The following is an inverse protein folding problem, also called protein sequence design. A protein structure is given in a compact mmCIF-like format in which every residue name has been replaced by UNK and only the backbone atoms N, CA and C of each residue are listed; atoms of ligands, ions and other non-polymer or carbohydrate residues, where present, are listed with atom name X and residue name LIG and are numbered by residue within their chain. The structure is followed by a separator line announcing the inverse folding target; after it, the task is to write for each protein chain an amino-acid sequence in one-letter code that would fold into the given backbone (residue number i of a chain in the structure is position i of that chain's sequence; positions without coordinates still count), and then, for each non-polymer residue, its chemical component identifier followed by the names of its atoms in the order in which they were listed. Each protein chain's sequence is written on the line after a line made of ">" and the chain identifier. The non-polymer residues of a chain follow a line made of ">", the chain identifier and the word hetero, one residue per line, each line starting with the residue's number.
data_IF_705991940536
#
_entry.id   IF_705991940536
#
_cell.length_a   1.000
_cell.length_b   1.000
_cell.length_c   1.000
_cell.angle_alpha   90.00
_cell.angle_beta   90.00
_cell.angle_gamma   90.00
#
_symmetry.space_group_name_H-M   'P 1'
#
loop_
_entity.id
_entity.type
_entity.pdbx_description
1 polymer ?
#
# COMPACT_ATOMS: atom_id res chain seq x y z
N UNK A 1 61.21 9.95 -34.57
CA UNK A 1 60.02 9.30 -34.67
C UNK A 1 60.30 8.13 -34.04
N UNK A 2 58.77 8.04 -33.07
CA UNK A 2 58.55 6.76 -31.79
C UNK A 2 57.03 7.47 -32.26
N UNK A 3 56.27 5.67 -32.86
CA UNK A 3 54.98 5.72 -33.14
C UNK A 3 54.02 5.64 -31.94
N UNK A 4 53.29 6.36 -31.36
CA UNK A 4 53.03 6.09 -29.91
C UNK A 4 51.37 4.84 -30.82
N UNK A 5 51.38 3.52 -30.14
CA UNK A 5 50.30 2.66 -30.33
C UNK A 5 49.25 3.14 -29.44
N UNK A 6 47.90 3.81 -30.16
CA UNK A 6 47.20 4.13 -29.98
C UNK A 6 46.30 2.45 -29.60
N UNK A 7 45.58 2.26 -28.12
CA UNK A 7 44.70 0.92 -27.90
C UNK A 7 43.96 1.41 -27.26
N UNK A 8 42.80 0.73 -28.11
CA UNK A 8 41.24 0.79 -27.51
C UNK A 8 40.72 0.54 -26.55
N UNK A 9 39.81 1.23 -25.27
CA UNK A 9 39.29 0.57 -24.42
C UNK A 9 38.78 -0.95 -24.34
N UNK A 10 39.08 -1.54 -23.43
CA UNK A 10 38.39 -2.93 -23.52
C UNK A 10 36.81 -1.89 -23.20
N UNK A 11 35.66 -3.22 -23.39
CA UNK A 11 34.54 -3.39 -22.93
C UNK A 11 34.09 -3.70 -21.72
N UNK A 12 33.48 -3.04 -20.92
CA UNK A 12 33.20 -3.20 -19.55
C UNK A 12 32.26 -4.32 -20.16
N UNK A 13 32.63 -5.54 -19.23
CA UNK A 13 31.24 -6.67 -19.07
C UNK A 13 30.13 -5.78 -18.56
N UNK A 14 28.95 -5.96 -19.02
CA UNK A 14 27.46 -5.65 -18.48
C UNK A 14 27.17 -6.70 -17.59
N UNK A 15 26.93 -6.52 -16.13
CA UNK A 15 26.55 -7.35 -15.19
C UNK A 15 25.12 -7.52 -15.16
N UNK A 16 24.59 -8.41 -16.73
CA UNK A 16 23.34 -8.88 -16.58
C UNK A 16 22.48 -9.20 -15.30
N UNK A 17 21.57 -8.41 -14.26
CA UNK A 17 21.22 -8.75 -13.70
C UNK A 17 20.25 -9.79 -13.92
N UNK A 18 20.42 -11.18 -13.46
CA UNK A 18 19.37 -12.14 -13.45
C UNK A 18 17.87 -11.53 -12.83
N UNK A 19 16.67 -11.12 -13.82
CA UNK A 19 15.85 -10.93 -13.19
C UNK A 19 15.09 -12.26 -12.69
N UNK A 20 15.10 -11.44 -11.14
CA UNK A 20 13.80 -12.65 -10.19
C UNK A 20 12.60 -12.75 -10.98
N UNK A 21 12.21 -14.63 -11.21
CA UNK A 21 11.17 -14.49 -11.49
C UNK A 21 10.12 -14.74 -10.42
N UNK A 22 9.31 -13.57 -10.21
CA UNK A 22 8.20 -12.98 -9.25
C UNK A 22 7.13 -14.46 -9.83
N UNK A 23 6.85 -15.22 -9.46
CA UNK A 23 5.65 -16.18 -9.10
C UNK A 23 4.86 -15.52 -8.58
N UNK A 24 3.49 -15.00 -8.87
CA UNK A 24 2.10 -14.78 -8.47
C UNK A 24 2.33 -15.57 -7.00
N UNK A 25 2.75 -15.22 -5.93
CA UNK A 25 2.62 -16.23 -4.70
C UNK A 25 0.76 -15.34 -3.86
N UNK A 26 0.39 -14.25 -5.11
CA UNK A 26 -0.42 -13.53 -4.48
C UNK A 26 -1.81 -14.89 -4.16
N UNK A 27 -2.27 -15.37 -5.33
CA UNK A 27 -3.47 -16.12 -5.66
C UNK A 27 -3.28 -17.58 -5.03
N UNK A 28 -2.28 -18.50 -4.07
CA UNK A 28 -1.60 -19.16 -3.50
C UNK A 28 -2.22 -19.22 -2.11
N UNK A 29 -1.40 -17.86 -1.81
CA UNK A 29 -1.84 -16.88 -0.17
C UNK A 29 -3.07 -16.76 -0.18
N UNK A 30 -4.14 -16.82 -0.94
CA UNK A 30 -5.52 -16.28 -0.54
C UNK A 30 -6.26 -17.28 -0.46
N UNK A 31 -6.29 -18.59 -0.95
CA UNK A 31 -6.60 -19.66 -0.64
C UNK A 31 -6.01 -20.45 0.65
N UNK A 32 -4.58 -20.44 1.00
CA UNK A 32 -3.93 -20.65 2.34
C UNK A 32 -4.35 -19.92 3.41
N UNK A 33 -4.41 -18.60 3.39
CA UNK A 33 -5.20 -17.39 4.32
C UNK A 33 -6.37 -17.93 4.84
N UNK A 34 -7.85 -18.00 3.79
CA UNK A 34 -8.84 -18.50 4.24
C UNK A 34 -8.96 -19.53 4.75
N UNK A 35 -7.93 -20.55 4.41
CA UNK A 35 -7.95 -21.88 5.07
C UNK A 35 -7.82 -22.06 6.26
N UNK A 36 -6.20 -21.03 6.44
CA UNK A 36 -5.25 -21.23 7.79
C UNK A 36 -6.49 -20.33 9.45
N UNK A 37 -7.49 -19.51 8.85
CA UNK A 37 -7.85 -18.59 9.79
C UNK A 37 -8.86 -20.02 10.24
N UNK A 38 -8.03 -21.01 10.90
CA UNK A 38 -8.92 -21.83 11.75
C UNK A 38 -8.51 -20.80 13.48
N UNK A 39 -9.56 -21.14 13.99
CA UNK A 39 -9.59 -20.17 15.55
C UNK A 39 -8.19 -21.24 16.55
N UNK A 40 -7.68 -22.41 16.18
CA UNK A 40 -7.40 -23.43 17.11
C UNK A 40 -5.64 -22.01 17.30
N UNK A 41 -5.37 -21.83 18.83
CA UNK A 41 -4.58 -21.02 19.28
C UNK A 41 -4.89 -19.16 18.70
N UNK A 42 -5.53 -18.84 18.38
CA UNK A 42 -5.84 -17.37 18.02
C UNK A 42 -6.78 -16.27 19.00
N UNK A 43 -5.57 -15.50 19.67
CA UNK A 43 -5.91 -14.29 20.30
C UNK A 43 -7.23 -13.50 20.00
N UNK A 44 -8.11 -13.31 18.73
CA UNK A 44 -8.97 -12.85 18.45
C UNK A 44 -10.12 -14.35 18.66
N UNK A 45 -11.40 -12.67 18.90
CA UNK A 45 -12.64 -13.05 19.79
C UNK A 45 -13.42 -13.98 18.28
N UNK A 46 -14.23 -13.79 17.98
CA UNK A 46 -15.19 -14.47 16.61
C UNK A 46 -15.49 -12.95 16.15
N UNK A 47 -16.10 -11.84 16.80
CA UNK A 47 -16.08 -10.71 16.37
C UNK A 47 -14.94 -9.75 15.52
N UNK A 48 -13.61 -10.15 16.31
CA UNK A 48 -12.32 -9.81 15.65
C UNK A 48 -12.47 -10.25 14.42
N UNK A 49 -12.69 -11.74 14.09
CA UNK A 49 -12.20 -12.36 13.21
C UNK A 49 -13.36 -12.17 12.10
N UNK A 50 -14.74 -11.60 12.52
CA UNK A 50 -15.39 -11.41 11.14
C UNK A 50 -15.43 -10.15 11.15
N UNK A 51 -14.56 -9.29 11.81
CA UNK A 51 -13.98 -7.45 11.51
C UNK A 51 -13.23 -7.94 10.53
N UNK A 52 -12.04 -8.73 10.05
CA UNK A 52 -10.72 -9.36 9.64
C UNK A 52 -11.28 -9.88 8.26
N UNK A 53 -12.59 -10.52 7.98
CA UNK A 53 -12.98 -11.23 7.04
C UNK A 53 -13.98 -10.22 6.31
N UNK A 54 -14.83 -9.70 6.98
CA UNK A 54 -15.29 -7.80 6.48
C UNK A 54 -14.00 -7.23 5.16
N UNK A 55 -13.13 -6.81 6.19
CA UNK A 55 -12.11 -5.85 5.51
C UNK A 55 -11.59 -6.63 4.70
N UNK A 56 -11.36 -7.89 4.42
CA UNK A 56 -10.74 -8.73 3.57
C UNK A 56 -11.45 -8.63 2.14
N UNK A 57 -12.32 -8.91 2.29
CA UNK A 57 -13.73 -9.09 1.09
C UNK A 57 -14.08 -7.44 0.91
N UNK A 58 -13.53 -5.82 1.47
CA UNK A 58 -14.21 -4.84 1.62
C UNK A 58 -13.46 -4.18 0.25
N UNK A 59 -12.18 -4.60 0.46
CA UNK A 59 -10.87 -3.64 -0.24
C UNK A 59 -10.75 -4.75 -1.58
N UNK A 60 -11.17 -4.48 -2.51
CA UNK A 60 -10.54 -5.65 -4.17
C UNK A 60 -9.54 -5.16 -4.56
N UNK A 61 -8.35 -5.37 -4.55
CA UNK A 61 -7.48 -4.85 -5.32
C UNK A 61 -6.98 -6.34 -6.14
N UNK A 62 -8.00 -6.81 -7.07
CA UNK A 62 -7.78 -7.56 -8.07
C UNK A 62 -7.49 -6.34 -9.61
N UNK A 63 -8.07 -5.52 -9.76
CA UNK A 63 -7.62 -4.93 -10.83
C UNK A 63 -6.37 -4.06 -10.13
N UNK A 64 -6.10 -3.61 -9.63
CA UNK A 64 -4.71 -2.86 -9.28
C UNK A 64 -3.60 -4.08 -9.14
N UNK A 65 -3.65 -5.13 -9.14
CA UNK A 65 -2.76 -5.87 -9.26
C UNK A 65 -2.44 -6.84 -10.50
N UNK A 66 -3.74 -6.60 -11.50
CA UNK A 66 -3.61 -6.68 -12.96
C UNK A 66 -3.06 -5.75 -13.63
N UNK A 67 -3.47 -4.67 -13.20
CA UNK A 67 -2.75 -3.75 -14.08
C UNK A 67 -1.46 -2.90 -12.94
N UNK A 68 -0.96 -3.15 -12.21
CA UNK A 68 0.40 -3.64 -11.86
C UNK A 68 1.27 -4.51 -12.16
N UNK A 69 1.06 -5.62 -12.95
CA UNK A 69 1.63 -6.34 -13.38
C UNK A 69 1.56 -5.96 -14.87
N UNK A 70 0.39 -5.64 -15.83
CA UNK A 70 0.80 -5.18 -16.47
C UNK A 70 1.40 -4.08 -17.23
N UNK A 71 1.77 -3.10 -15.91
CA UNK A 71 2.87 -2.10 -15.92
C UNK A 71 4.53 -2.81 -16.17
N UNK A 72 4.43 -3.75 -15.01
CA UNK A 72 5.92 -4.36 -15.27
C UNK A 72 6.14 -5.22 -17.01
N UNK A 73 5.41 -6.32 -17.38
CA UNK A 73 5.19 -6.39 -18.73
C UNK A 73 5.20 -5.45 -19.56
N UNK A 74 4.53 -4.70 -19.67
CA UNK A 74 5.10 -3.04 -20.54
C UNK A 74 6.08 -2.73 -21.14
N UNK A 75 6.71 -2.82 -19.30
CA UNK A 75 7.83 -1.61 -19.51
C UNK A 75 8.96 -2.79 -20.08
N UNK A 76 9.03 -3.99 -19.47
CA UNK A 76 9.93 -4.74 -20.26
C UNK A 76 9.84 -5.22 -21.20
N UNK A 77 8.44 -5.20 -22.30
CA UNK A 77 8.47 -5.58 -23.51
C UNK A 77 8.54 -4.04 -24.64
N UNK A 78 8.17 -2.98 -24.18
CA UNK A 78 8.05 -1.71 -24.99
C UNK A 78 8.79 -0.86 -24.63
N UNK A 79 9.99 -0.92 -25.19
CA UNK A 79 11.26 0.45 -25.07
C UNK A 79 11.14 0.90 -26.20
N UNK A 80 11.39 2.03 -26.45
CA UNK A 80 10.96 3.36 -25.58
C UNK A 80 9.42 3.40 -24.92
N UNK A 81 9.58 4.61 -23.95
CA UNK A 81 7.80 4.69 -23.19
C UNK A 81 7.51 5.65 -24.48
N UNK A 82 6.22 5.17 -24.59
CA UNK A 82 5.13 5.51 -25.39
C UNK A 82 3.46 5.78 -24.78
N UNK A 83 2.71 6.74 -25.69
CA UNK A 83 1.37 6.96 -25.34
C UNK A 83 0.65 5.69 -24.56
N UNK A 84 1.05 4.42 -25.00
CA UNK A 84 0.09 3.12 -24.25
C UNK A 84 0.65 2.87 -22.78
N UNK A 85 2.15 3.51 -22.58
CA UNK A 85 2.77 2.97 -21.07
C UNK A 85 1.90 4.30 -20.13
N UNK A 86 1.74 5.50 -20.83
CA UNK A 86 1.39 6.42 -19.73
C UNK A 86 0.35 6.46 -19.87
N UNK A 87 -1.14 6.03 -20.31
CA UNK A 87 -2.14 5.49 -20.39
C UNK A 87 -2.35 4.65 -19.32
N UNK A 88 -1.56 3.27 -19.23
CA UNK A 88 -1.81 2.75 -18.44
C UNK A 88 -1.28 3.07 -16.68
N UNK A 89 -0.38 3.99 -16.80
CA UNK A 89 -0.33 4.59 -15.55
C UNK A 89 -1.33 5.02 -15.34
N UNK A 90 -1.74 6.55 -16.05
CA UNK A 90 -3.43 7.08 -15.93
C UNK A 90 -4.65 5.98 -14.87
N UNK A 91 -4.78 4.61 -15.76
CA UNK A 91 -5.52 3.66 -15.51
C UNK A 91 -5.25 3.38 -14.15
N UNK A 92 -4.09 2.97 -14.36
CA UNK A 92 -3.65 2.32 -12.55
C UNK A 92 -3.66 3.77 -11.92
N UNK A 93 -3.48 4.50 -11.81
CA UNK A 93 -3.84 5.44 -10.86
C UNK A 93 -5.99 6.07 -10.79
N UNK A 94 -6.65 6.00 -11.74
CA UNK A 94 -8.03 5.67 -11.41
C UNK A 94 -8.40 4.54 -10.71
N UNK A 95 -7.61 3.45 -11.52
CA UNK A 95 -8.51 2.00 -10.39
C UNK A 95 -7.89 2.09 -8.84
N UNK A 96 -6.81 3.25 -8.45
CA UNK A 96 -6.55 3.42 -6.99
C UNK A 96 -7.89 3.98 -7.02
N UNK A 97 -8.43 5.23 -7.28
CA UNK A 97 -9.22 6.44 -6.50
C UNK A 97 -10.73 5.49 -6.51
N UNK A 98 -10.61 4.46 -7.71
CA UNK A 98 -11.86 3.92 -7.77
C UNK A 98 -12.09 2.77 -6.52
N UNK A 99 -11.09 1.69 -6.27
CA UNK A 99 -11.20 1.08 -4.99
C UNK A 99 -10.66 1.53 -4.29
N UNK A 100 -10.25 2.44 -3.86
CA UNK A 100 -10.41 3.40 -2.40
C UNK A 100 -11.90 4.12 -1.96
N UNK A 101 -12.51 5.00 -3.15
CA UNK A 101 -13.75 4.92 -3.22
C UNK A 101 -14.83 3.84 -3.19
N UNK A 102 -14.79 2.48 -3.26
CA UNK A 102 -15.59 1.54 -3.22
C UNK A 102 -15.57 1.18 -1.37
N UNK A 103 -14.06 0.90 -1.41
CA UNK A 103 -13.80 0.64 -0.07
C UNK A 103 -14.54 1.22 0.73
N UNK A 104 -14.56 2.96 0.71
CA UNK A 104 -15.09 3.51 1.76
C UNK A 104 -16.56 3.70 1.74
N UNK A 105 -16.83 3.23 0.86
CA UNK A 105 -18.46 3.10 0.66
C UNK A 105 -18.87 2.00 1.72
N UNK A 106 -17.94 0.71 1.52
CA UNK A 106 -18.79 -0.59 2.22
C UNK A 106 -17.90 -0.57 3.37
N UNK A 107 -17.39 -0.31 3.88
CA UNK A 107 -16.36 -0.14 5.43
C UNK A 107 -17.79 0.26 6.63
N UNK A 108 -18.11 -0.92 7.23
CA UNK A 108 -19.13 -0.53 7.94
C UNK A 108 -19.58 0.08 9.13
N UNK A 109 -18.45 0.71 9.48
CA UNK A 109 -17.71 1.35 10.69
C UNK A 109 -17.60 2.35 10.17
N UNK A 110 -17.30 2.97 9.14
CA UNK A 110 -17.38 4.29 8.39
C UNK A 110 -19.43 4.89 8.43
N UNK A 111 -19.81 3.23 7.55
CA UNK A 111 -20.93 3.89 7.50
C UNK A 111 -22.29 3.58 8.57
N UNK A 112 -21.32 3.45 9.72
CA UNK A 112 -22.44 4.30 11.20
C UNK A 112 -21.86 5.29 11.51
N UNK A 113 -21.40 5.77 10.88
CA UNK A 113 -20.80 7.74 11.00
C UNK A 113 -22.31 8.39 11.06
N UNK A 114 -22.67 9.24 12.10
CA UNK A 114 -23.35 10.30 11.47
C UNK A 114 -23.39 11.37 10.11
N UNK A 115 -23.72 11.31 9.27
CA UNK A 115 -23.98 12.13 8.22
C UNK A 115 -22.43 12.89 7.96
N UNK A 116 -22.26 14.28 8.98
CA UNK A 116 -21.34 14.94 9.20
C UNK A 116 -20.30 14.49 9.41
N UNK A 117 -20.23 13.62 10.35
CA UNK A 117 -18.22 13.07 10.87
C UNK A 117 -18.25 12.36 8.98
N UNK A 118 -18.77 11.19 9.00
CA UNK A 118 -18.86 10.22 7.87
C UNK A 118 -18.43 11.25 5.98
N UNK A 119 -18.85 12.41 6.27
CA UNK A 119 -18.70 13.67 5.35
C UNK A 119 -17.19 14.03 5.32
N UNK A 120 -17.08 14.36 6.71
CA UNK A 120 -15.76 14.98 7.01
C UNK A 120 -14.27 13.95 6.83
N UNK A 121 -14.75 12.47 7.37
CA UNK A 121 -14.07 11.55 7.22
C UNK A 121 -13.58 10.83 5.71
N UNK A 122 -14.46 10.96 5.24
CA UNK A 122 -14.09 10.49 3.56
C UNK A 122 -13.44 11.69 2.87
N UNK A 123 -13.59 12.79 3.21
CA UNK A 123 -12.51 13.86 2.31
C UNK A 123 -11.28 13.77 2.75
N UNK A 124 -10.92 13.32 3.85
CA UNK A 124 -9.87 12.62 4.33
C UNK A 124 -9.12 11.39 3.89
N UNK A 125 -10.10 10.79 4.06
CA UNK A 125 -9.53 9.15 3.95
C UNK A 125 -9.79 8.76 2.29
N UNK A 126 -9.93 10.08 1.55
CA UNK A 126 -9.49 9.24 0.15
C UNK A 126 -8.62 9.28 0.07
N UNK A 127 -7.86 10.48 0.37
CA UNK A 127 -6.19 10.76 -0.58
C UNK A 127 -5.32 9.67 0.48
N UNK A 128 -5.78 9.32 1.74
CA UNK A 128 -4.89 8.75 2.88
C UNK A 128 -4.64 7.32 2.31
N UNK A 129 -6.11 6.61 2.05
CA UNK A 129 -6.26 5.40 1.54
C UNK A 129 -5.88 5.17 0.07
N UNK A 130 -6.07 5.99 -0.94
CA UNK A 130 -5.45 5.79 -2.00
C UNK A 130 -4.07 6.25 -2.26
N UNK A 131 -3.15 6.76 -1.71
CA UNK A 131 -1.68 6.91 -0.85
C UNK A 131 -1.51 5.82 -0.83
N UNK A 132 -1.87 5.33 0.46
CA UNK A 132 -1.56 3.92 1.17
C UNK A 132 -1.98 2.88 0.00
N UNK A 133 -2.59 2.76 -0.96
CA UNK A 133 -3.25 1.73 -1.82
C UNK A 133 -2.30 1.98 -3.02
N UNK A 134 -1.88 2.70 -3.61
CA UNK A 134 -0.84 2.99 -4.37
C UNK A 134 0.70 2.57 -4.15
N UNK A 135 1.09 2.82 -2.98
CA UNK A 135 2.38 2.74 -2.10
C UNK A 135 2.30 1.12 -2.05
N UNK A 136 1.29 0.71 -1.57
CA UNK A 136 1.34 -0.78 -1.27
C UNK A 136 1.52 -1.69 -3.06
N UNK A 137 0.75 -1.57 -4.05
CA UNK A 137 0.76 -2.25 -5.01
C UNK A 137 2.25 -1.88 -5.68
N UNK A 138 2.59 -0.55 -5.62
CA UNK A 138 3.98 0.08 -6.57
C UNK A 138 5.19 -0.89 -5.72
N UNK A 139 5.21 -0.91 -4.48
CA UNK A 139 5.89 -1.38 -3.46
C UNK A 139 5.91 -3.39 -4.03
N UNK A 140 4.64 -3.64 -4.24
CA UNK A 140 4.88 -5.40 -4.90
C UNK A 140 5.23 -5.65 -6.04
N UNK A 141 5.06 -4.81 -6.85
CA UNK A 141 5.49 -4.94 -8.23
C UNK A 141 6.89 -4.32 -8.42
N UNK A 142 7.37 -3.60 -7.41
CA UNK A 142 8.59 -2.93 -7.20
C UNK A 142 8.33 -1.93 -8.75
N UNK A 143 7.13 -1.11 -8.73
CA UNK A 143 6.82 0.00 -9.88
C UNK A 143 7.89 1.07 -9.71
N UNK A 144 8.48 1.39 -8.46
CA UNK A 144 9.61 2.56 -8.58
C UNK A 144 10.57 2.17 -8.86
N UNK A 145 11.06 1.36 -8.85
CA UNK A 145 12.27 0.38 -9.91
C UNK A 145 12.22 0.16 -11.24
N UNK A 146 10.69 0.97 -12.06
CA UNK A 146 11.11 1.01 -13.34
C UNK A 146 11.30 2.81 -13.40
N UNK A 147 12.37 2.78 -14.67
CA UNK A 147 12.40 4.10 -14.90
C UNK A 147 11.61 5.03 -15.36
N UNK A 148 10.88 4.63 -16.36
CA UNK A 148 9.23 5.08 -16.93
C UNK A 148 8.31 5.10 -15.64
N UNK A 149 7.85 4.68 -15.10
CA UNK A 149 6.85 4.57 -14.39
C UNK A 149 7.26 6.04 -12.80
N UNK A 150 8.60 5.18 -12.58
CA UNK A 150 9.21 6.46 -11.55
C UNK A 150 8.97 8.22 -12.72
N UNK A 151 9.39 8.28 -13.41
CA UNK A 151 9.71 9.50 -14.59
C UNK A 151 8.06 10.07 -14.74
N UNK A 152 7.28 9.38 -15.14
CA UNK A 152 5.85 9.68 -15.06
C UNK A 152 5.21 10.19 -13.86
N UNK A 153 5.18 9.38 -12.94
CA UNK A 153 4.82 9.54 -11.17
C UNK A 153 5.54 10.85 -10.85
N UNK A 154 6.67 11.14 -11.23
CA UNK A 154 7.22 12.25 -11.00
C UNK A 154 7.21 13.43 -11.59
N UNK A 155 6.46 13.86 -12.94
CA UNK A 155 5.87 14.29 -13.39
C UNK A 155 4.94 15.16 -12.91
N UNK A 156 3.96 14.22 -12.19
CA UNK A 156 2.14 14.27 -11.72
C UNK A 156 2.17 14.69 -10.60
N UNK A 157 3.35 14.13 -9.63
CA UNK A 157 3.16 14.16 -8.08
C UNK A 157 4.25 14.86 -7.06
N UNK A 158 5.01 16.04 -8.22
CA UNK A 158 6.55 16.30 -8.22
C UNK A 158 7.68 15.38 -6.97
N UNK A 159 8.55 15.84 -7.08
CA UNK A 159 9.54 15.26 -6.46
C UNK A 159 9.92 15.37 -4.99
N UNK A 160 8.84 15.86 -4.11
CA UNK A 160 9.03 15.68 -2.79
C UNK A 160 7.69 14.38 -2.72
N UNK A 161 6.53 14.64 -3.21
CA UNK A 161 5.28 13.68 -3.11
C UNK A 161 6.07 12.08 -3.41
N UNK A 162 6.96 11.90 -4.55
CA UNK A 162 7.40 10.62 -4.57
C UNK A 162 8.35 10.25 -3.83
N UNK A 163 9.06 11.25 -3.10
CA UNK A 163 10.21 11.05 -1.75
C UNK A 163 9.54 10.56 -0.77
N UNK A 164 8.22 11.26 -0.52
CA UNK A 164 7.60 10.59 0.83
C UNK A 164 6.94 9.35 0.44
N UNK A 165 6.69 9.10 -0.96
CA UNK A 165 5.96 8.03 -1.23
C UNK A 165 7.40 6.76 -1.26
N UNK A 166 8.31 6.92 -1.96
CA UNK A 166 9.56 6.08 -1.55
C UNK A 166 10.04 5.59 -0.20
N UNK A 167 9.52 6.49 0.74
CA UNK A 167 10.34 6.77 2.19
C UNK A 167 9.08 5.77 2.68
N UNK A 168 7.65 6.15 2.28
CA UNK A 168 6.73 4.78 3.12
C UNK A 168 6.97 3.60 2.83
N UNK A 169 7.02 3.11 1.62
CA UNK A 169 7.02 1.98 1.38
C UNK A 169 8.55 1.12 2.06
N UNK A 170 9.12 2.28 2.46
CA UNK A 170 10.56 1.05 2.96
C UNK A 170 9.29 0.31 4.41
N UNK A 171 8.62 0.82 4.77
CA UNK A 171 7.66 0.73 6.48
C UNK A 171 6.11 -0.60 5.80
N UNK A 172 6.11 -0.55 4.56
CA UNK A 172 4.84 -1.28 4.33
C UNK A 172 5.35 -3.15 4.55
N UNK A 173 4.15 -3.83 5.21
CA UNK A 173 4.26 -5.29 5.20
C UNK A 173 3.58 -5.76 4.26
N UNK A 174 4.54 -6.56 3.46
CA UNK A 174 3.78 -7.51 2.44
C UNK A 174 2.49 -8.09 2.70
N UNK A 175 2.36 -8.39 3.87
CA UNK A 175 1.27 -9.31 4.63
C UNK A 175 -0.16 -8.01 3.96
N UNK A 176 -0.88 -9.35 3.16
CA UNK A 176 -2.35 -8.33 2.32
C UNK A 176 -2.96 -8.06 3.61
N UNK A 177 -3.15 -8.87 4.71
CA UNK A 177 -4.01 -8.82 5.85
C UNK A 177 -3.74 -7.20 6.28
N UNK A 178 -2.46 -7.14 7.04
CA UNK A 178 -1.84 -6.46 7.74
C UNK A 178 -2.04 -4.76 6.69
N UNK A 179 -1.70 -5.08 5.50
CA UNK A 179 -2.08 -3.50 5.01
C UNK A 179 -3.80 -3.32 4.99
N UNK A 180 -4.76 -4.82 4.88
CA UNK A 180 -6.41 -4.16 5.14
C UNK A 180 -6.67 -3.21 5.80
N UNK A 181 -6.21 -3.65 7.23
CA UNK A 181 -6.36 -2.78 8.32
C UNK A 181 -5.41 -2.24 8.71
N UNK A 182 -4.12 -1.82 7.96
CA UNK A 182 -4.02 -0.42 7.97
C UNK A 182 -4.93 0.85 7.05
N UNK A 183 -5.33 0.10 5.85
CA UNK A 183 -6.25 1.36 4.94
C UNK A 183 -6.97 1.72 6.08
N UNK A 184 -7.83 0.72 6.97
CA UNK A 184 -8.65 1.55 7.81
C UNK A 184 -8.24 2.31 8.69
N UNK A 185 -6.92 2.00 9.34
CA UNK A 185 -6.43 2.97 10.39
C UNK A 185 -6.20 4.32 9.68
N UNK A 186 -5.83 4.10 8.54
CA UNK A 186 -5.12 5.76 7.86
C UNK A 186 -6.33 6.07 7.50
N UNK A 187 -7.62 5.69 6.99
CA UNK A 187 -8.91 5.80 6.87
C UNK A 187 -9.34 6.69 8.05
N UNK A 188 -9.20 6.51 9.14
CA UNK A 188 -9.83 7.24 10.63
C UNK A 188 -8.94 7.84 10.51
N UNK A 189 -7.59 8.04 10.70
CA UNK A 189 -6.58 8.92 11.49
C UNK A 189 -7.38 10.43 11.64
N UNK A 190 -6.75 10.94 12.19
CA UNK A 190 -7.47 12.54 12.41
C UNK A 190 -6.08 13.39 11.64
N UNK A 191 -4.98 12.45 11.74
CA UNK A 191 -3.50 13.65 12.27
C UNK A 191 -3.07 13.97 10.25
N UNK A 192 -3.47 13.64 9.34
CA UNK A 192 -3.10 14.06 8.11
C UNK A 192 -4.17 14.88 6.98
N UNK A 193 -3.62 16.23 7.73
CA UNK A 193 -4.31 17.55 7.13
C UNK A 193 -3.07 18.14 6.13
N UNK A 194 -2.33 17.19 5.67
CA UNK A 194 -1.26 17.51 4.92
C UNK A 194 -2.05 19.07 3.45
N UNK A 195 -2.76 18.83 3.25
CA UNK A 195 -3.40 19.73 2.21
C UNK A 195 -4.38 20.14 2.34
N UNK A 196 -4.91 20.82 3.29
CA UNK A 196 -6.17 21.47 3.92
C UNK A 196 -6.26 21.74 5.17
N UNK A 197 -5.34 23.50 5.72
CA UNK A 197 -4.96 23.85 6.75
C UNK A 197 -6.68 24.47 7.52
N UNK A 198 -7.19 24.83 6.35
CA UNK A 198 -8.31 25.77 7.59
C UNK A 198 -9.41 24.84 7.76
N UNK A 199 -9.36 23.63 7.85
CA UNK A 199 -10.76 22.99 8.59
C UNK A 199 -10.67 22.29 9.80
N UNK A 200 -10.88 23.23 10.79
CA UNK A 200 -10.98 23.36 12.16
C UNK A 200 -12.23 21.94 12.40
N UNK A 201 -11.92 20.55 12.16
CA UNK A 201 -12.97 19.61 12.34
C UNK A 201 -13.07 19.40 14.28
N UNK A 202 -13.47 20.09 14.17
CA UNK A 202 -14.47 19.93 15.40
C UNK A 202 -15.20 18.44 15.59
N UNK A 203 -14.95 17.66 15.48
CA UNK A 203 -15.50 16.33 15.13
C UNK A 203 -16.39 16.06 16.21
N UNK A 204 -17.53 15.94 16.12
CA UNK A 204 -19.06 16.21 17.10
C UNK A 204 -19.13 14.68 17.99
N UNK A 205 -18.41 13.66 17.09
CA UNK A 205 -17.97 12.89 18.23
C UNK A 205 -16.54 12.00 18.40
N UNK A 206 -16.05 12.81 18.69
CA UNK A 206 -14.27 12.33 19.06
C UNK A 206 -14.38 10.89 19.52
N UNK A 207 -14.97 10.43 20.32
CA UNK A 207 -15.22 9.38 21.47
C UNK A 207 -15.79 7.90 20.40
N UNK A 208 -16.50 8.11 20.01
CA UNK A 208 -16.64 7.24 18.82
C UNK A 208 -15.59 6.62 17.72
N UNK A 209 -15.23 7.55 17.08
CA UNK A 209 -14.42 7.53 16.09
C UNK A 209 -12.92 7.22 17.14
N UNK A 210 -12.27 7.28 17.96
CA UNK A 210 -11.50 6.68 18.83
C UNK A 210 -11.53 5.93 19.17
N UNK A 211 -12.86 5.06 19.16
CA UNK A 211 -13.60 3.74 20.11
C UNK A 211 -13.15 2.82 18.52
N UNK A 212 -13.52 3.31 17.46
CA UNK A 212 -13.15 2.49 15.78
C UNK A 212 -11.88 2.34 16.07
N UNK A 213 -11.11 3.47 15.99
CA UNK A 213 -9.18 2.94 15.81
C UNK A 213 -8.88 2.43 16.45
N UNK A 214 -9.40 2.30 17.99
CA UNK A 214 -8.69 1.13 19.16
C UNK A 214 -9.03 -0.40 18.68
N UNK A 215 -10.39 -0.56 18.39
CA UNK A 215 -10.77 -1.48 17.40
C UNK A 215 -10.19 -2.43 16.64
N UNK A 216 -9.38 -1.52 15.49
CA UNK A 216 -8.45 -1.53 14.43
C UNK A 216 -6.95 -1.98 15.21
N UNK A 217 -6.73 -1.01 16.48
CA UNK A 217 -5.15 -1.21 16.61
C UNK A 217 -5.45 -2.43 17.26
N UNK A 218 -6.33 -2.85 17.95
CA UNK A 218 -6.26 -3.83 19.30
C UNK A 218 -6.10 -5.51 18.07
N UNK A 219 -7.26 -5.17 16.97
CA UNK A 219 -7.09 -6.82 16.02
C UNK A 219 -5.89 -6.85 15.55
N UNK A 220 -5.38 -5.46 14.99
CA UNK A 220 -4.30 -5.39 14.00
C UNK A 220 -3.20 -5.96 15.30
N UNK A 221 -2.87 -5.72 16.57
CA UNK A 221 -1.89 -6.30 17.63
C UNK A 221 -2.12 -8.04 18.02
N UNK A 222 -3.34 -8.20 17.91
CA UNK A 222 -3.81 -9.71 18.02
C UNK A 222 -3.50 -10.50 16.87
N UNK A 223 -3.74 -10.10 15.83
CA UNK A 223 -3.50 -10.32 14.09
C UNK A 223 -1.84 -10.69 14.57
N UNK A 224 -1.02 -9.66 14.62
CA UNK A 224 0.54 -9.48 14.71
C UNK A 224 1.20 -10.92 15.40
N UNK A 225 0.62 -10.98 16.66
CA UNK A 225 1.11 -11.87 17.70
C UNK A 225 0.91 -13.45 16.98
N UNK A 226 -0.95 -13.47 16.15
CA UNK A 226 -1.23 -14.83 15.74
C UNK A 226 -0.13 -15.29 15.05
N UNK A 227 -0.32 -14.05 13.63
CA UNK A 227 0.52 -14.59 12.58
C UNK A 227 1.91 -14.40 12.42
N UNK A 228 2.45 -14.20 13.40
CA UNK A 228 4.31 -14.07 13.85
C UNK A 228 4.81 -14.66 15.36
N UNK A 229 3.81 -14.97 16.31
CA UNK A 229 4.46 -15.02 17.54
C UNK A 229 4.53 -13.73 17.80
N UNK A 230 4.82 -13.55 19.54
CA UNK A 230 4.85 -12.11 20.59
C UNK A 230 6.67 -11.76 20.49
N UNK A 231 6.96 -12.43 20.07
CA UNK A 231 8.54 -12.02 19.92
C UNK A 231 8.58 -10.79 18.72
N UNK A 232 7.90 -11.79 17.18
CA UNK A 232 8.57 -11.15 16.43
C UNK A 232 7.24 -10.20 15.55
N UNK A 233 5.79 -9.88 16.44
CA UNK A 233 4.95 -9.25 16.84
C UNK A 233 5.54 -7.68 17.28
N UNK A 234 6.09 -7.74 18.66
CA UNK A 234 6.86 -6.97 19.15
C UNK A 234 8.15 -6.14 18.14
N UNK A 235 9.36 -6.99 17.51
CA UNK A 235 9.88 -6.69 16.44
C UNK A 235 9.31 -5.79 15.29
N UNK A 236 8.07 -6.26 14.79
CA UNK A 236 7.45 -5.70 14.09
C UNK A 236 6.96 -3.98 14.25
N UNK A 237 6.63 -3.81 15.32
CA UNK A 237 6.03 -2.52 16.30
C UNK A 237 7.47 -1.74 16.71
N UNK A 238 8.49 -2.19 17.34
CA UNK A 238 9.92 -1.64 17.98
C UNK A 238 10.51 -1.07 16.52
N UNK A 239 11.04 -2.31 15.82
CA UNK A 239 11.83 -1.78 14.66
C UNK A 239 11.55 -0.68 13.68
N UNK A 240 9.92 0.28 14.01
CA UNK A 240 9.95 1.36 13.03
C UNK A 240 10.50 2.42 14.10
N UNK A 241 10.73 1.89 15.24
CA UNK A 241 11.02 3.29 15.84
C UNK A 241 12.69 3.39 16.29
N UNK A 242 13.13 2.19 16.58
CA UNK A 242 14.79 2.32 16.45
C UNK A 242 15.41 2.68 15.51
N UNK A 243 14.82 2.97 14.12
CA UNK A 243 15.43 3.50 12.90
C UNK A 243 15.22 5.17 13.01
N UNK A 244 14.70 5.77 14.51
CA UNK A 244 14.40 6.92 14.01
C UNK A 244 14.95 8.21 14.99
N UNK A 245 16.01 7.43 16.14
CA UNK A 245 16.89 8.16 16.53
C UNK A 245 18.49 8.33 16.33
#
# INVERSE_FOLDING_TARGET
>A
MTTDKFRPPRPKKSKTKSLVKVEPRYQSEKLSILNSLEPDHSLLTTSQWTLLSNLYNTFDESQLLILGKSLVDTHNSLQPINVTYQKLVENYLLSIYEATGRYLRLNDNICKLSFTDRSLLLRNAADNVSCMAGAFIAHHFGLFSLDSFFKIMAAMFDKRGISLTLWTMKFINPDIIIYKIALSLFALSKTIYLYSPDISIDSTNSSTLFHIQNKYAEVTWKYLIYRYGWCEAVKHCSHNFEKRI
#
